data_IF_611808509642
#
_entry.id   IF_611808509642
#
_cell.length_a   1.000
_cell.length_b   1.000
_cell.length_c   1.000
_cell.angle_alpha   90.00
_cell.angle_beta   90.00
_cell.angle_gamma   90.00
#
_symmetry.space_group_name_H-M   'P 1'
#
loop_
_entity.id
_entity.type
_entity.pdbx_description
1 polymer ?
#
# COMPACT_ATOMS: atom_id res chain seq x y z
N UNK A 1 -29.94 0.90 7.63
CA UNK A 1 -29.44 -0.59 6.68
C UNK A 1 -30.85 -0.76 5.54
N UNK A 2 -30.67 -0.22 4.22
CA UNK A 2 -31.07 -0.68 2.98
C UNK A 2 -29.94 -1.36 1.92
N UNK A 3 -30.40 -2.60 1.91
CA UNK A 3 -29.51 -3.41 0.76
C UNK A 3 -30.73 -3.28 -0.20
N UNK A 4 -30.97 -1.60 -0.98
CA UNK A 4 -31.76 -1.93 -2.25
C UNK A 4 -30.34 -2.97 -3.07
N UNK A 5 -30.92 -3.91 -3.87
CA UNK A 5 -30.23 -4.91 -4.72
C UNK A 5 -29.76 -4.42 -5.62
N UNK A 6 -29.20 -2.84 -5.86
CA UNK A 6 -28.42 -2.61 -6.95
C UNK A 6 -26.86 -2.58 -7.35
N UNK A 7 -26.04 -3.38 -7.19
CA UNK A 7 -24.49 -3.55 -7.19
C UNK A 7 -24.14 -2.71 -7.74
N UNK A 8 -24.68 -2.07 -9.13
CA UNK A 8 -24.60 -1.08 -10.11
C UNK A 8 -25.52 -0.07 -10.66
N UNK A 9 -25.60 1.11 -10.26
CA UNK A 9 -26.63 1.97 -10.93
C UNK A 9 -25.65 2.48 -12.32
N UNK A 10 -27.20 2.96 -13.37
CA UNK A 10 -26.56 3.91 -14.45
C UNK A 10 -27.42 5.32 -14.03
N UNK A 11 -26.49 6.28 -14.73
CA UNK A 11 -27.33 7.58 -14.35
C UNK A 11 -26.81 8.73 -15.52
N UNK A 12 -27.95 9.34 -15.71
CA UNK A 12 -27.80 10.32 -16.88
C UNK A 12 -27.09 11.21 -16.30
N UNK A 13 -26.28 12.27 -16.05
CA UNK A 13 -26.56 13.90 -15.46
C UNK A 13 -25.92 14.38 -17.20
N UNK A 14 -26.79 15.71 -17.73
CA UNK A 14 -25.54 16.61 -18.50
C UNK A 14 -25.27 15.29 -19.84
N UNK A 15 -26.33 14.41 -20.17
CA UNK A 15 -25.37 13.25 -21.32
C UNK A 15 -24.26 12.61 -20.94
N UNK A 16 -23.73 12.87 -19.57
CA UNK A 16 -22.73 11.45 -18.71
C UNK A 16 -23.26 10.58 -18.67
N UNK A 17 -23.04 9.44 -18.89
CA UNK A 17 -23.47 8.33 -18.05
C UNK A 17 -22.49 7.94 -16.87
N UNK A 18 -23.06 8.19 -15.81
CA UNK A 18 -22.29 7.86 -14.50
C UNK A 18 -22.75 6.64 -14.36
N UNK A 19 -21.90 5.85 -13.99
CA UNK A 19 -21.42 4.15 -13.73
C UNK A 19 -21.42 4.18 -12.03
N UNK A 20 -22.40 4.54 -11.16
CA UNK A 20 -22.15 4.33 -9.76
C UNK A 20 -21.65 2.41 -9.32
N UNK A 21 -20.60 2.44 -8.60
CA UNK A 21 -20.68 0.59 -8.12
C UNK A 21 -20.55 0.92 -6.44
N UNK A 22 -20.93 -0.05 -5.83
CA UNK A 22 -21.44 -0.50 -4.91
C UNK A 22 -19.84 -1.22 -4.60
N UNK A 23 -19.66 -1.19 -3.10
CA UNK A 23 -18.24 -1.91 -2.56
C UNK A 23 -18.22 -3.32 -3.26
N UNK A 24 -19.05 -3.88 -3.40
CA UNK A 24 -19.09 -5.59 -3.96
C UNK A 24 -18.45 -5.42 -5.49
N UNK A 25 -19.33 -4.94 -5.83
CA UNK A 25 -18.71 -4.57 -7.37
C UNK A 25 -16.91 -3.71 -8.02
N UNK A 26 -16.96 -2.77 -6.80
CA UNK A 26 -15.42 -2.33 -6.95
C UNK A 26 -14.62 -3.46 -6.65
N UNK A 27 -14.96 -4.51 -5.56
CA UNK A 27 -14.06 -5.14 -5.80
C UNK A 27 -13.56 -6.18 -6.78
N UNK A 28 -14.65 -7.05 -7.25
CA UNK A 28 -14.94 -7.37 -8.38
C UNK A 28 -14.28 -6.85 -9.54
N UNK A 29 -14.33 -5.57 -10.04
CA UNK A 29 -14.05 -5.41 -11.17
C UNK A 29 -12.01 -5.21 -11.02
N UNK A 30 -12.02 -4.34 -9.63
CA UNK A 30 -10.22 -4.91 -8.91
C UNK A 30 -9.85 -5.92 -8.91
N UNK A 31 -10.60 -7.11 -8.66
CA UNK A 31 -10.26 -8.42 -9.20
C UNK A 31 -9.97 -8.75 -10.22
N UNK A 32 -10.55 -8.42 -11.54
CA UNK A 32 -10.32 -8.46 -12.85
C UNK A 32 -9.26 -8.15 -13.18
N UNK A 33 -9.16 -6.89 -13.02
CA UNK A 33 -8.37 -5.43 -13.59
C UNK A 33 -6.75 -6.72 -13.02
N UNK A 34 -6.35 -7.29 -12.05
CA UNK A 34 -5.68 -7.74 -11.11
C UNK A 34 -4.90 -8.91 -11.78
N UNK A 35 -6.52 -9.78 -12.32
CA UNK A 35 -6.03 -11.10 -13.04
C UNK A 35 -5.67 -10.76 -14.76
N UNK A 36 -6.21 -9.58 -15.18
CA UNK A 36 -5.65 -9.30 -16.47
C UNK A 36 -4.03 -8.21 -15.97
N UNK A 37 -3.58 -7.68 -15.42
CA UNK A 37 -2.69 -7.42 -15.36
C UNK A 37 -1.35 -7.93 -14.77
N UNK A 38 -1.94 -9.71 -14.25
CA UNK A 38 -0.98 -10.73 -14.18
C UNK A 38 -1.09 -11.49 -15.53
N UNK A 39 -1.99 -11.61 -16.22
CA UNK A 39 -2.08 -12.40 -17.47
C UNK A 39 -0.85 -11.22 -18.70
N UNK A 40 -0.96 -10.01 -18.81
CA UNK A 40 -0.30 -9.34 -19.80
C UNK A 40 1.11 -9.70 -18.61
N UNK A 41 1.37 -9.22 -17.72
CA UNK A 41 2.84 -9.37 -17.15
C UNK A 41 3.62 -10.69 -17.83
N UNK A 42 2.57 -11.79 -17.77
CA UNK A 42 3.20 -12.86 -17.66
C UNK A 42 3.71 -13.37 -19.56
N UNK A 43 2.80 -12.55 -20.43
CA UNK A 43 3.06 -12.49 -21.70
C UNK A 43 4.31 -11.46 -22.27
N UNK A 44 4.22 -9.66 -21.17
CA UNK A 44 5.18 -9.01 -22.22
C UNK A 44 6.40 -9.09 -20.90
N UNK A 45 7.45 -9.68 -21.35
CA UNK A 45 9.23 -10.20 -20.58
C UNK A 45 9.36 -8.44 -20.23
N UNK A 46 9.09 -7.43 -21.01
CA UNK A 46 9.89 -6.00 -20.42
C UNK A 46 9.24 -5.58 -19.08
N UNK A 47 7.59 -6.31 -18.98
CA UNK A 47 7.03 -5.94 -17.70
C UNK A 47 7.61 -6.68 -16.69
N UNK A 48 7.97 -7.96 -16.92
CA UNK A 48 8.68 -8.54 -15.58
C UNK A 48 9.92 -8.07 -15.40
N UNK A 49 11.00 -7.91 -16.72
CA UNK A 49 12.19 -7.41 -16.51
C UNK A 49 12.37 -6.11 -15.40
N UNK A 50 11.20 -5.48 -15.56
CA UNK A 50 11.77 -3.80 -14.91
C UNK A 50 10.84 -4.01 -13.28
N UNK A 51 9.96 -5.42 -13.06
CA UNK A 51 9.90 -5.71 -11.81
C UNK A 51 8.54 -4.65 -11.73
N UNK A 52 7.70 -4.48 -12.63
CA UNK A 52 6.27 -3.52 -12.50
C UNK A 52 5.38 -4.77 -12.34
N UNK A 53 4.61 -4.28 -11.06
CA UNK A 53 3.44 -5.17 -10.41
C UNK A 53 2.36 -5.08 -11.23
N UNK A 54 2.08 -6.64 -11.27
CA UNK A 54 0.27 -6.71 -12.02
C UNK A 54 -0.89 -6.20 -11.23
N UNK A 55 -0.90 -5.38 -10.19
CA UNK A 55 -1.90 -4.32 -9.77
C UNK A 55 -1.80 -2.99 -10.49
N UNK A 56 -0.44 -2.60 -11.01
CA UNK A 56 -0.08 -1.35 -11.61
C UNK A 56 -0.37 -1.58 -13.24
N UNK A 57 -0.30 -2.88 -13.47
CA UNK A 57 -0.43 -2.79 -14.96
C UNK A 57 -2.02 -2.72 -15.09
N UNK A 58 -3.02 -3.62 -14.33
CA UNK A 58 -4.21 -3.32 -14.25
C UNK A 58 -4.75 -2.03 -14.26
N UNK A 59 -4.71 -1.31 -13.39
CA UNK A 59 -4.42 0.10 -12.81
C UNK A 59 -4.29 1.01 -14.01
N UNK A 60 -2.84 0.90 -14.78
CA UNK A 60 -3.15 1.41 -15.68
C UNK A 60 -4.17 1.27 -16.82
N UNK A 61 -4.70 0.40 -17.31
CA UNK A 61 -5.24 0.16 -18.34
C UNK A 61 -7.18 0.57 -18.03
N UNK A 62 -7.47 0.67 -16.46
CA UNK A 62 -8.37 1.34 -16.50
C UNK A 62 -8.24 2.50 -16.06
N UNK A 63 -7.02 3.18 -15.76
CA UNK A 63 -7.28 4.29 -15.94
C UNK A 63 -7.55 5.26 -17.23
N UNK A 64 -6.72 4.42 -18.55
CA UNK A 64 -6.82 5.06 -19.85
C UNK A 64 -8.15 4.93 -20.17
N UNK A 65 -9.33 3.56 -19.56
CA UNK A 65 -10.24 3.79 -20.33
C UNK A 65 -11.24 4.95 -19.59
N UNK A 66 -11.26 5.09 -18.34
CA UNK A 66 -11.86 6.25 -17.38
C UNK A 66 -11.62 7.60 -17.53
N UNK A 67 -10.59 7.34 -18.16
CA UNK A 67 -9.86 8.94 -19.25
C UNK A 67 -10.16 9.47 -19.83
N UNK A 68 -10.36 8.39 -21.03
CA UNK A 68 -11.13 8.37 -21.87
C UNK A 68 -12.41 8.98 -22.24
N UNK A 69 -13.59 7.85 -21.25
CA UNK A 69 -14.60 8.33 -20.71
C UNK A 69 -14.99 9.66 -20.38
N UNK A 70 -14.16 9.97 -19.62
CA UNK A 70 -14.05 11.48 -18.70
C UNK A 70 -14.25 12.44 -19.79
N UNK A 71 -12.88 12.33 -20.79
CA UNK A 71 -12.57 13.47 -21.73
C UNK A 71 -13.46 13.85 -22.92
N UNK A 72 -14.21 12.21 -22.92
CA UNK A 72 -14.67 12.87 -24.26
C UNK A 72 -16.73 13.11 -23.72
N UNK A 73 -16.69 12.65 -22.10
CA UNK A 73 -18.38 13.66 -21.71
C UNK A 73 -18.86 12.30 -21.87
N UNK A 74 -18.03 10.95 -21.68
CA UNK A 74 -19.34 9.73 -22.16
C UNK A 74 -19.69 9.14 -21.31
N UNK A 75 -18.51 8.94 -20.10
CA UNK A 75 -19.06 8.29 -18.97
C UNK A 75 -18.06 8.44 -17.74
N UNK A 76 -18.35 8.36 -16.70
CA UNK A 76 -17.45 8.32 -15.41
C UNK A 76 -18.14 7.29 -14.57
N UNK A 77 -17.08 6.71 -13.75
CA UNK A 77 -16.92 5.64 -12.52
C UNK A 77 -16.91 6.32 -11.27
N UNK A 78 -17.95 6.31 -10.74
CA UNK A 78 -18.06 7.08 -9.36
C UNK A 78 -17.69 5.05 -8.48
N UNK A 79 -16.71 5.10 -7.56
CA UNK A 79 -16.24 3.78 -7.09
C UNK A 79 -16.55 3.77 -5.38
N UNK A 80 -16.92 2.99 -4.70
CA UNK A 80 -17.12 2.99 -3.06
C UNK A 80 -15.78 2.22 -2.70
N UNK A 81 -14.55 3.03 -2.14
CA UNK A 81 -13.70 2.50 -1.70
C UNK A 81 -13.59 2.03 0.20
N UNK A 82 -15.08 1.44 0.51
CA UNK A 82 -15.12 0.47 1.45
C UNK A 82 -14.15 -0.17 1.82
N UNK A 83 -13.43 -0.77 1.10
CA UNK A 83 -12.60 -2.43 1.34
C UNK A 83 -11.31 -1.44 1.08
N UNK A 84 -11.07 -0.44 0.90
CA UNK A 84 -9.98 0.33 0.52
C UNK A 84 -8.92 0.21 2.02
N UNK A 85 -9.63 0.75 3.16
CA UNK A 85 -8.76 0.66 4.45
C UNK A 85 -8.72 -0.71 5.10
N UNK A 86 -9.44 -1.18 4.84
CA UNK A 86 -9.36 -2.81 5.94
C UNK A 86 -8.79 -3.17 5.42
N UNK A 87 -8.03 -3.50 4.04
CA UNK A 87 -7.15 -4.20 3.07
C UNK A 87 -6.03 -3.45 3.29
N UNK A 88 -5.84 -2.01 3.14
CA UNK A 88 -4.55 -1.42 3.35
C UNK A 88 -4.22 -2.10 4.73
N UNK A 89 -5.05 -1.99 5.88
CA UNK A 89 -4.94 -2.46 7.39
C UNK A 89 -4.08 -3.83 7.41
N UNK A 90 -5.04 -4.61 6.48
CA UNK A 90 -4.66 -5.90 6.61
C UNK A 90 -3.40 -6.40 5.98
N UNK A 91 -2.76 -5.69 5.16
CA UNK A 91 -1.56 -5.81 4.58
C UNK A 91 -0.93 -5.44 5.37
N UNK A 92 -0.74 -4.24 5.85
CA UNK A 92 0.65 -4.13 6.79
C UNK A 92 0.93 -4.66 7.96
N UNK A 93 -0.38 -5.25 8.20
CA UNK A 93 -0.69 -5.89 9.34
C UNK A 93 0.51 -7.26 9.51
N UNK A 94 -0.29 -7.83 7.92
CA UNK A 94 0.76 -9.20 7.57
C UNK A 94 2.24 -8.74 7.12
N UNK A 95 2.57 -7.56 6.96
CA UNK A 95 4.36 -7.07 6.69
C UNK A 95 4.19 -7.30 7.96
N UNK A 96 4.07 -6.35 9.02
CA UNK A 96 4.21 -6.75 10.38
C UNK A 96 4.64 -7.95 10.76
N UNK A 97 3.86 -8.57 10.79
CA UNK A 97 3.61 -10.04 10.99
C UNK A 97 5.08 -10.48 10.29
N UNK A 98 5.30 -10.35 9.44
CA UNK A 98 6.71 -11.25 8.57
C UNK A 98 7.87 -10.37 9.03
N UNK A 99 8.31 -8.91 9.65
CA UNK A 99 9.34 -8.65 10.56
C UNK A 99 9.61 -9.05 11.69
N UNK A 100 9.96 -10.40 11.70
CA UNK A 100 10.18 -10.92 12.97
C UNK A 100 11.83 -9.75 14.02
N UNK A 101 11.56 -10.10 15.45
CA UNK A 101 12.23 -9.04 16.21
C UNK A 101 14.22 -9.77 15.87
N UNK A 102 14.21 -10.62 15.23
CA UNK A 102 15.75 -11.66 15.06
C UNK A 102 16.22 -10.64 13.94
N UNK A 103 14.96 -9.92 12.35
CA UNK A 103 15.66 -10.10 11.91
C UNK A 103 15.96 -8.20 11.65
N UNK A 104 14.94 -7.76 13.00
CA UNK A 104 15.45 -6.42 12.89
C UNK A 104 16.67 -5.96 13.97
N UNK A 105 17.01 -7.15 14.51
CA UNK A 105 18.81 -7.12 15.25
C UNK A 105 19.71 -7.51 14.42
N UNK A 106 19.24 -8.25 13.74
CA UNK A 106 20.46 -9.04 11.99
C UNK A 106 20.52 -7.49 11.36
N UNK A 107 19.56 -6.83 10.89
CA UNK A 107 19.49 -5.45 9.94
C UNK A 107 20.44 -4.48 11.03
N UNK A 108 20.67 -4.74 12.77
CA UNK A 108 21.32 -3.57 12.97
C UNK A 108 21.66 -2.54 12.96
N UNK A 109 22.99 -1.25 12.92
CA UNK A 109 23.27 -0.48 12.75
C UNK A 109 23.10 0.38 11.43
N UNK A 110 22.89 -0.73 10.23
CA UNK A 110 22.49 -0.55 8.95
C UNK A 110 21.36 -0.05 8.56
N UNK A 111 20.24 -1.08 9.62
CA UNK A 111 18.96 -0.32 9.24
C UNK A 111 18.94 0.68 9.82
N UNK A 112 19.51 1.81 11.38
CA UNK A 112 18.96 2.46 11.52
C UNK A 112 19.95 3.74 10.81
N UNK A 113 20.63 3.55 9.96
CA UNK A 113 21.33 4.80 9.44
C UNK A 113 20.10 4.51 7.74
N UNK A 114 20.12 3.71 7.21
CA UNK A 114 19.01 3.61 5.93
C UNK A 114 17.91 4.26 6.35
N UNK A 115 17.53 4.12 7.95
CA UNK A 115 16.25 4.55 8.22
C UNK A 115 16.33 6.49 8.55
N UNK A 116 17.41 7.18 9.21
CA UNK A 116 17.71 7.96 8.90
C UNK A 116 17.96 8.99 8.23
N UNK A 117 18.88 8.04 6.99
CA UNK A 117 18.97 8.36 5.80
C UNK A 117 17.28 8.96 4.88
N UNK A 118 16.62 8.14 5.35
CA UNK A 118 15.37 8.02 4.49
C UNK A 118 14.48 9.07 5.05
N UNK A 119 14.80 9.19 6.71
CA UNK A 119 13.93 10.63 7.28
C UNK A 119 14.70 11.81 6.53
N UNK A 120 15.48 12.23 6.65
CA UNK A 120 16.91 13.25 6.05
C UNK A 120 16.06 13.65 4.69
N UNK A 121 16.14 12.37 3.25
CA UNK A 121 15.50 12.57 2.36
C UNK A 121 13.97 13.13 2.58
N UNK A 122 12.99 12.56 3.05
CA UNK A 122 11.94 13.15 3.27
C UNK A 122 11.65 14.82 3.68
N UNK A 123 12.78 15.21 4.55
CA UNK A 123 12.78 16.16 5.02
C UNK A 123 13.31 17.37 3.95
N UNK A 124 14.32 16.75 3.05
CA UNK A 124 14.37 18.08 1.60
C UNK A 124 13.14 17.39 1.00
N UNK A 125 12.65 16.28 0.51
CA UNK A 125 11.89 16.22 -0.42
C UNK A 125 10.21 17.23 0.21
N UNK A 126 10.26 17.50 1.07
CA UNK A 126 9.15 18.31 1.78
C UNK A 126 9.49 19.40 1.41
N UNK A 127 11.23 20.12 2.15
CA UNK A 127 11.36 21.74 1.57
C UNK A 127 11.01 21.88 -0.09
N UNK A 128 11.36 20.89 -0.69
CA UNK A 128 11.55 20.96 -2.19
C UNK A 128 9.96 21.05 -2.31
N UNK A 129 9.15 20.28 -2.26
CA UNK A 129 7.86 19.98 -2.51
C UNK A 129 6.69 21.57 -2.09
N UNK A 130 7.59 22.04 -1.14
CA UNK A 130 6.30 23.26 -0.63
C UNK A 130 7.46 23.98 -1.21
N UNK A 131 8.61 24.35 -1.19
CA UNK A 131 9.51 25.73 -2.41
C UNK A 131 8.67 25.38 -3.77
N UNK A 132 9.03 24.45 -4.51
CA UNK A 132 8.54 24.26 -5.93
C UNK A 132 6.60 24.50 -6.16
N UNK A 133 5.80 24.09 -5.03
CA UNK A 133 4.57 23.96 -5.04
C UNK A 133 4.42 25.66 -5.04
N UNK A 134 4.67 26.59 -4.12
CA UNK A 134 4.31 27.82 -3.58
C UNK A 134 5.37 28.80 -4.75
N UNK A 135 6.19 28.09 -5.34
CA UNK A 135 6.21 29.16 -7.00
C UNK A 135 5.33 28.65 -7.73
N UNK A 136 4.41 27.88 -8.48
CA UNK A 136 3.65 27.44 -8.76
C UNK A 136 2.09 27.73 -8.45
N UNK A 137 2.25 29.13 -7.27
CA UNK A 137 0.72 29.39 -6.75
C UNK A 137 0.57 28.67 -5.97
N UNK A 138 0.78 27.46 -5.63
CA UNK A 138 -0.09 26.13 -4.86
C UNK A 138 -0.25 26.78 -3.22
N UNK A 139 -1.09 26.56 -2.43
CA UNK A 139 -0.52 26.93 -1.27
C UNK A 139 0.21 25.44 -0.44
N UNK A 140 0.66 26.05 0.55
CA UNK A 140 1.76 25.25 1.60
C UNK A 140 1.13 24.10 1.77
N UNK A 141 0.17 23.87 2.18
CA UNK A 141 -0.77 22.45 2.55
C UNK A 141 -0.77 21.49 1.46
N UNK A 142 -1.02 22.31 0.49
CA UNK A 142 -1.13 21.30 -0.99
C UNK A 142 0.00 20.98 -1.61
N UNK A 143 1.01 21.78 -1.52
CA UNK A 143 2.02 21.33 -1.74
C UNK A 143 3.05 20.16 -0.68
N UNK A 144 2.80 20.68 0.64
CA UNK A 144 3.59 19.89 1.72
C UNK A 144 2.62 18.29 1.35
N UNK A 145 1.33 18.15 1.02
CA UNK A 145 0.43 17.10 0.73
C UNK A 145 1.14 16.12 -0.89
N UNK A 146 1.31 17.34 -1.77
CA UNK A 146 1.89 16.71 -3.07
C UNK A 146 3.70 16.10 -2.72
N UNK A 147 3.81 16.25 -2.03
CA UNK A 147 5.91 15.49 -1.50
C UNK A 147 5.70 14.45 -0.47
N UNK A 148 6.44 14.42 0.33
CA UNK A 148 6.61 13.22 1.16
C UNK A 148 5.69 12.81 2.16
N UNK A 149 4.55 13.57 2.30
CA UNK A 149 3.46 13.04 2.71
C UNK A 149 2.45 11.74 2.29
N UNK A 150 2.57 12.18 0.81
CA UNK A 150 1.82 11.46 0.26
C UNK A 150 2.78 10.69 -1.09
N UNK A 151 3.67 10.74 -1.20
CA UNK A 151 5.03 9.96 -1.94
C UNK A 151 5.28 9.32 -1.42
N UNK A 152 6.28 8.82 0.06
CA UNK A 152 6.43 8.23 0.25
C UNK A 152 5.59 7.59 1.37
N UNK A 153 4.52 8.00 2.07
CA UNK A 153 3.80 7.92 2.73
C UNK A 153 2.78 7.46 2.48
N UNK A 154 2.07 7.17 1.36
CA UNK A 154 1.27 6.75 0.34
C UNK A 154 -0.30 7.14 0.68
N UNK A 155 -0.89 6.15 0.00
CA UNK A 155 -3.12 6.78 0.06
C UNK A 155 -2.79 6.78 1.61
N UNK A 156 -2.45 5.69 2.87
CA UNK A 156 -3.04 5.92 3.98
C UNK A 156 -2.69 7.34 4.52
N UNK A 157 -1.04 7.76 4.42
CA UNK A 157 -0.75 9.47 5.24
C UNK A 157 -1.50 10.47 4.12
N UNK A 158 -2.01 10.68 3.22
CA UNK A 158 -2.67 10.75 2.06
C UNK A 158 -3.72 11.26 2.86
N UNK A 159 -4.48 10.68 2.71
CA UNK A 159 -6.17 10.17 3.54
C UNK A 159 -5.78 10.67 4.94
N UNK A 160 -5.27 10.48 5.76
CA UNK A 160 -4.53 10.84 7.41
C UNK A 160 -4.50 12.48 7.13
N UNK A 161 -3.65 12.72 6.56
CA UNK A 161 -3.26 14.27 6.32
C UNK A 161 -4.20 15.01 5.83
N UNK A 162 -4.41 14.35 4.84
CA UNK A 162 -5.60 15.14 4.04
C UNK A 162 -6.82 15.47 4.93
N UNK A 163 -7.53 14.41 5.55
CA UNK A 163 -8.70 14.82 6.41
C UNK A 163 -8.46 15.96 7.54
N UNK A 164 -7.26 16.15 7.49
CA UNK A 164 -7.02 17.30 8.73
C UNK A 164 -6.72 18.63 8.15
N UNK A 165 -6.17 18.36 7.32
CA UNK A 165 -6.20 19.81 6.24
C UNK A 165 -7.26 20.40 5.88
N UNK A 166 -8.09 19.54 5.35
CA UNK A 166 -10.04 19.72 4.86
C UNK A 166 -10.54 20.32 6.35
N UNK A 167 -10.08 19.55 7.46
CA UNK A 167 -10.54 20.21 8.45
C UNK A 167 -10.33 21.64 8.82
N UNK A 168 -9.56 22.05 8.78
CA UNK A 168 -8.09 23.35 8.75
C UNK A 168 -8.95 23.96 7.48
N UNK A 169 -9.91 24.01 6.78
CA UNK A 169 -10.73 24.62 4.98
C UNK A 169 -9.82 24.59 4.31
N UNK A 170 -8.93 23.86 4.27
CA UNK A 170 -8.36 23.60 2.49
C UNK A 170 -8.67 22.15 2.50
N UNK A 171 -9.96 22.84 1.04
CA UNK A 171 -10.99 21.61 0.39
C UNK A 171 -10.39 21.49 -0.91
N UNK A 172 -10.75 19.78 -1.06
CA UNK A 172 -9.92 18.98 -1.85
C UNK A 172 -8.00 18.35 -1.74
N UNK A 173 -8.28 18.68 -0.15
CA UNK A 173 -6.55 18.35 0.13
C UNK A 173 -6.48 16.64 0.28
N UNK A 174 -7.88 15.87 0.67
CA UNK A 174 -8.03 14.76 0.44
C UNK A 174 -7.63 14.26 -1.34
N UNK A 175 -7.95 14.76 -1.80
CA UNK A 175 -8.26 14.27 -3.71
C UNK A 175 -6.27 14.67 -3.88
N UNK A 176 -6.12 15.96 -3.67
CA UNK A 176 -4.19 16.17 -3.68
C UNK A 176 -3.69 15.32 -3.27
N UNK A 177 -3.99 15.00 -1.77
CA UNK A 177 -3.02 13.85 -1.65
C UNK A 177 -3.03 12.32 -1.92
N UNK A 178 -4.38 12.10 -2.57
CA UNK A 178 -4.75 10.73 -3.27
C UNK A 178 -3.85 10.90 -4.77
N UNK A 179 -4.34 12.16 -5.50
CA UNK A 179 -3.44 11.95 -6.46
C UNK A 179 -1.76 12.08 -6.55
N UNK A 180 -0.98 12.45 -5.75
CA UNK A 180 0.32 12.34 -5.20
C UNK A 180 0.25 11.36 -4.93
N UNK A 181 -0.08 10.50 -3.61
CA UNK A 181 0.18 9.30 -3.76
C UNK A 181 0.27 8.15 -4.23
N UNK A 182 -0.75 8.17 -5.62
CA UNK A 182 -0.48 7.61 -6.81
C UNK A 182 0.22 7.46 -7.74
N UNK A 183 0.42 9.27 -8.23
CA UNK A 183 1.71 8.98 -8.68
C UNK A 183 3.32 8.90 -8.23
N UNK A 184 3.34 8.94 -6.26
CA UNK A 184 4.28 8.93 -5.89
C UNK A 184 4.27 6.99 -5.98
N UNK A 185 3.52 6.62 -5.96
CA UNK A 185 3.44 4.69 -6.10
C UNK A 185 3.94 4.03 -7.30
N UNK A 186 3.47 5.15 -8.89
CA UNK A 186 3.55 4.54 -9.96
C UNK A 186 5.57 5.20 -10.41
N UNK A 187 5.47 6.12 -9.99
CA UNK A 187 6.97 6.95 -10.27
C UNK A 187 8.05 6.18 -9.47
N UNK A 188 7.86 5.78 -8.57
CA UNK A 188 8.87 4.67 -7.61
C UNK A 188 8.96 2.98 -7.78
N UNK A 189 7.48 2.69 -8.59
CA UNK A 189 7.81 1.60 -9.44
C UNK A 189 8.67 1.57 -10.60
N UNK A 190 7.83 2.67 -11.56
CA UNK A 190 8.78 2.78 -12.68
C UNK A 190 10.37 2.86 -13.09
N UNK A 191 10.47 3.99 -11.62
CA UNK A 191 12.41 4.58 -11.51
C UNK A 191 12.99 3.67 -10.49
N UNK A 192 12.40 3.15 -9.58
CA UNK A 192 12.96 2.25 -8.62
C UNK A 192 13.28 0.92 -9.11
N UNK A 193 12.52 0.02 -9.61
CA UNK A 193 12.54 -1.22 -10.57
C UNK A 193 13.79 -1.11 -10.89
N UNK A 194 13.92 -0.06 -12.68
CA UNK A 194 15.23 -0.23 -13.45
C UNK A 194 16.17 -0.19 -12.35
N UNK A 195 16.12 1.01 -11.41
CA UNK A 195 17.73 1.85 -10.56
C UNK A 195 18.18 0.12 -10.07
N UNK A 196 17.37 -0.23 -9.14
CA UNK A 196 17.72 -1.50 -8.08
C UNK A 196 18.65 -2.79 -9.08
N UNK A 197 17.75 -2.84 -10.21
CA UNK A 197 18.34 -3.81 -11.03
C UNK A 197 19.42 -3.80 -11.06
N UNK A 198 19.83 -2.38 -11.81
CA UNK A 198 21.31 -1.55 -12.43
C UNK A 198 22.21 -1.80 -11.33
N UNK A 199 21.62 -1.53 -10.09
CA UNK A 199 22.90 -1.76 -8.98
C UNK A 199 22.96 -2.89 -8.80
N UNK A 200 21.92 -3.86 -8.44
CA UNK A 200 22.47 -5.55 -7.88
C UNK A 200 23.61 -6.07 -9.60
N UNK A 201 22.89 -5.94 -10.42
CA UNK A 201 23.91 -5.93 -11.59
C UNK A 201 25.54 -5.55 -11.83
N UNK A 202 25.23 -4.32 -11.57
CA UNK A 202 26.44 -4.01 -11.61
C UNK A 202 27.66 -3.94 -10.62
N UNK A 203 26.92 -4.56 -8.99
CA UNK A 203 27.68 -4.61 -8.01
C UNK A 203 27.91 -6.44 -7.72
N UNK A 204 27.18 -6.91 -8.54
CA UNK A 204 27.08 -8.75 -8.51
C UNK A 204 26.32 -8.73 -7.13
N UNK A 205 25.28 -8.14 -6.64
CA UNK A 205 24.96 -8.36 -5.34
C UNK A 205 23.87 -9.63 -5.58
N UNK A 206 24.56 -10.30 -4.57
CA UNK A 206 24.08 -11.93 -4.40
C UNK A 206 23.33 -11.25 -2.59
N UNK A 207 22.11 -12.35 -3.02
CA UNK A 207 21.19 -12.43 -1.45
C UNK A 207 22.50 -12.80 -0.36
N UNK A 208 22.44 -12.41 0.73
CA UNK A 208 23.44 -13.66 1.62
C UNK A 208 23.06 -14.47 1.56
N UNK A 209 23.76 -15.69 1.33
CA UNK A 209 23.04 -17.09 1.66
C UNK A 209 22.86 -17.26 3.29
N UNK A 210 21.89 -16.46 3.77
CA UNK A 210 21.51 -16.88 5.06
C UNK A 210 20.45 -18.46 4.33
N UNK A 211 21.34 -19.14 4.26
CA UNK A 211 20.70 -20.83 3.78
C UNK A 211 19.51 -21.27 4.76
N UNK A 212 19.28 -20.58 5.82
CA UNK A 212 18.09 -20.80 6.83
C UNK A 212 16.47 -20.47 6.28
N UNK A 213 16.64 -19.35 5.22
CA UNK A 213 15.40 -19.19 5.09
C UNK A 213 15.14 -19.54 3.34
N UNK A 214 16.08 -20.44 2.62
CA UNK A 214 16.13 -20.42 1.54
C UNK A 214 15.42 -22.00 1.17
N UNK A 215 16.66 -22.92 2.78
CA UNK A 215 16.23 -23.94 2.71
C UNK A 215 14.79 -24.33 3.76
N UNK A 216 14.96 -23.76 4.19
CA UNK A 216 13.31 -23.60 5.05
C UNK A 216 12.24 -23.10 3.74
N UNK A 217 12.45 -22.65 2.83
CA UNK A 217 11.29 -22.58 2.08
C UNK A 217 11.32 -23.86 1.01
N UNK A 218 13.03 -24.08 0.26
CA UNK A 218 12.72 -25.41 0.10
C UNK A 218 12.42 -26.73 0.80
N UNK A 219 12.85 -26.47 2.10
CA UNK A 219 12.56 -27.65 3.11
C UNK A 219 10.69 -28.01 3.65
N UNK A 220 10.06 -26.92 3.33
CA UNK A 220 8.96 -26.46 3.29
C UNK A 220 7.95 -26.97 2.04
N UNK A 221 9.00 -26.96 0.78
CA UNK A 221 8.42 -27.33 -0.53
C UNK A 221 9.06 -28.67 -0.75
N UNK A 222 9.56 -29.32 0.03
CA UNK A 222 10.63 -30.70 -0.04
C UNK A 222 10.15 -31.49 1.59
N UNK A 223 9.62 -31.29 2.36
CA UNK A 223 8.71 -31.89 3.39
C UNK A 223 7.65 -31.53 3.22
N UNK A 224 7.20 -32.96 2.27
CA UNK A 224 5.76 -33.19 1.80
C UNK A 224 4.87 -32.87 2.60
N UNK A 225 4.43 -31.48 1.87
CA UNK A 225 3.61 -30.08 2.44
C UNK A 225 2.26 -30.87 3.09
N UNK A 226 2.00 -31.12 4.43
CA UNK A 226 1.00 -31.23 5.23
C UNK A 226 0.26 -30.42 4.29
N UNK A 227 -0.86 -30.88 4.00
CA UNK A 227 -2.34 -29.56 3.36
C UNK A 227 -2.09 -28.43 4.92
N UNK A 228 -2.14 -27.09 4.79
CA UNK A 228 -2.54 -26.20 5.45
C UNK A 228 -4.33 -26.93 6.06
N UNK A 229 -4.13 -27.13 7.47
CA UNK A 229 -5.30 -27.31 8.23
C UNK A 229 -6.84 -26.06 7.69
N UNK A 230 -7.79 -26.22 7.68
CA UNK A 230 -8.75 -24.97 7.32
C UNK A 230 -8.40 -24.44 9.25
N UNK A 231 -7.95 -24.81 10.32
CA UNK A 231 -7.64 -24.25 11.32
C UNK A 231 -6.51 -23.09 11.07
N UNK A 232 -5.58 -23.58 10.51
CA UNK A 232 -4.33 -22.92 10.56
C UNK A 232 -4.79 -21.96 9.96
N UNK A 233 -5.58 -21.63 8.74
CA UNK A 233 -5.89 -20.57 7.94
C UNK A 233 -6.53 -19.92 8.94
N UNK A 234 -8.03 -20.02 9.73
CA UNK A 234 -8.92 -19.93 10.60
C UNK A 234 -8.01 -18.87 11.53
N UNK A 235 -6.86 -19.51 12.18
CA UNK A 235 -5.58 -18.99 13.44
C UNK A 235 -5.35 -17.86 13.11
N UNK A 236 -4.56 -17.70 11.35
CA UNK A 236 -3.74 -17.03 10.72
C UNK A 236 -4.94 -15.51 10.38
N UNK A 237 -5.74 -15.54 9.78
CA UNK A 237 -6.92 -14.65 9.78
C UNK A 237 -7.43 -13.93 10.99
N UNK A 238 -7.71 -14.94 12.08
CA UNK A 238 -8.19 -14.31 13.58
C UNK A 238 -6.76 -13.09 13.94
N UNK A 239 -5.68 -13.74 13.82
CA UNK A 239 -4.41 -13.01 14.71
C UNK A 239 -4.33 -11.85 14.02
N UNK A 240 -4.66 -11.63 12.46
CA UNK A 240 -4.41 -10.85 11.51
C UNK A 240 -5.46 -9.55 11.87
N UNK A 241 -6.94 -10.18 12.34
CA UNK A 241 -7.74 -9.28 12.39
C UNK A 241 -7.62 -8.72 14.11
N UNK A 242 -7.04 -9.47 14.64
CA UNK A 242 -6.60 -9.04 16.54
C UNK A 242 -5.94 -7.86 16.55
N UNK A 243 -5.00 -8.34 15.43
CA UNK A 243 -3.45 -7.33 15.42
C UNK A 243 -4.00 -6.28 14.52
N UNK A 244 -5.22 -6.18 13.57
CA UNK A 244 -5.64 -4.89 13.13
C UNK A 244 -6.44 -4.38 13.85
N UNK A 245 -7.54 -4.69 14.58
CA UNK A 245 -8.12 -4.09 15.73
C UNK A 245 -7.57 -3.53 16.98
N UNK A 246 -6.40 -4.23 17.59
CA UNK A 246 -5.57 -3.29 18.69
C UNK A 246 -4.58 -2.58 18.21
N UNK A 247 -4.09 -2.40 16.98
CA UNK A 247 -3.20 -1.39 16.36
C UNK A 247 -3.73 -0.30 15.75
N UNK A 248 -5.47 -0.30 15.91
CA UNK A 248 -5.98 0.58 15.14
C UNK A 248 -6.51 1.27 16.72
N UNK A 249 -6.55 0.88 18.10
CA UNK A 249 -6.97 0.98 19.06
C UNK A 249 -5.64 2.12 19.54
N UNK A 250 -4.58 1.29 19.35
CA UNK A 250 -3.03 1.68 19.61
C UNK A 250 -2.71 3.21 19.33
N UNK A 251 -3.26 3.13 17.67
CA UNK A 251 -3.35 4.18 16.84
C UNK A 251 -4.20 5.74 16.89
N UNK A 252 -4.99 5.55 17.48
CA UNK A 252 -5.93 6.38 18.43
C UNK A 252 -5.56 7.06 19.66
N UNK A 253 -5.08 6.29 20.21
CA UNK A 253 -4.33 6.90 21.56
C UNK A 253 -3.02 7.35 21.20
N UNK A 254 -2.39 6.68 20.67
CA UNK A 254 -0.92 7.43 20.37
C UNK A 254 -1.14 8.97 19.52
N UNK A 255 -2.34 8.95 18.62
CA UNK A 255 -2.83 10.44 18.27
C UNK A 255 -3.42 11.45 19.36
N UNK A 256 -3.83 11.00 19.91
CA UNK A 256 -4.44 11.88 20.83
C UNK A 256 -3.36 11.62 21.81
N UNK A 257 -2.62 11.62 22.45
CA UNK A 257 -0.93 11.84 22.79
C UNK A 257 -0.09 13.29 22.24
N UNK A 258 0.08 12.83 21.04
CA UNK A 258 1.01 13.38 20.63
C UNK A 258 0.02 14.67 19.54
N UNK A 259 -1.00 14.67 19.93
CA UNK A 259 -1.90 16.02 19.19
C UNK A 259 -2.04 15.73 17.95
N UNK A 260 -1.54 14.51 17.19
CA UNK A 260 -1.78 14.52 15.43
C UNK A 260 -2.11 12.90 15.16
N UNK A 261 -2.73 13.38 13.59
CA UNK A 261 -2.88 12.28 13.45
C UNK A 261 -1.73 11.38 12.89
N UNK A 262 -2.05 10.13 13.47
CA UNK A 262 -1.29 8.80 13.59
C UNK A 262 -1.56 7.43 12.58
N UNK A 263 -1.27 7.39 11.51
CA UNK A 263 -2.28 6.46 10.77
C UNK A 263 -2.47 5.04 11.20
N UNK A 264 -3.64 4.56 11.56
CA UNK A 264 -3.71 3.09 11.94
C UNK A 264 -3.31 1.80 11.46
N UNK A 265 -2.82 1.92 10.11
CA UNK A 265 -2.01 1.04 9.29
C UNK A 265 -0.85 0.95 10.14
N UNK A 266 -0.02 2.01 10.74
CA UNK A 266 1.32 1.71 11.35
C UNK A 266 1.10 1.26 12.34
N UNK A 267 0.04 1.39 13.51
CA UNK A 267 -0.37 0.59 14.69
C UNK A 267 -0.22 -0.24 14.83
N UNK A 268 -1.13 -0.90 13.61
CA UNK A 268 -1.91 -2.58 13.32
C UNK A 268 -0.11 -3.04 12.84
N UNK A 269 0.61 -2.53 12.15
CA UNK A 269 1.88 -3.24 11.64
C UNK A 269 3.01 -3.47 13.09
N UNK A 270 2.89 -2.07 13.39
CA UNK A 270 3.67 -2.45 15.13
C UNK A 270 3.29 -3.72 16.14
N UNK A 271 2.14 -3.22 16.32
CA UNK A 271 1.51 -4.53 16.88
C UNK A 271 1.59 -5.97 16.21
N UNK A 272 1.42 -6.28 15.45
CA UNK A 272 1.97 -7.42 14.38
C UNK A 272 3.04 -7.68 14.71
N UNK A 273 4.28 -6.82 15.37
CA UNK A 273 5.74 -6.96 15.06
C UNK A 273 5.57 -7.89 16.48
N UNK A 274 5.15 -7.51 17.43
CA UNK A 274 4.85 -7.84 18.81
C UNK A 274 4.50 -9.20 19.01
N UNK A 275 4.12 -9.53 17.80
CA UNK A 275 3.31 -11.04 18.07
C UNK A 275 4.54 -12.14 17.66
N UNK A 276 4.34 -12.70 18.75
CA UNK A 276 5.81 -14.07 18.08
C UNK A 276 5.24 -14.85 17.26
N UNK A 277 6.45 -14.89 16.16
CA UNK A 277 6.52 -15.69 15.38
C UNK A 277 6.22 -17.03 15.65
N UNK A 278 5.11 -17.97 15.60
CA UNK A 278 4.77 -19.24 16.14
C UNK A 278 5.75 -20.24 15.28
N UNK A 279 6.90 -20.11 14.45
CA UNK A 279 7.93 -21.15 13.19
C UNK A 279 8.86 -21.12 14.18
N UNK A 280 9.45 -19.63 15.26
CA UNK A 280 10.48 -19.91 16.13
C UNK A 280 10.34 -20.71 17.47
N UNK A 281 8.90 -21.27 18.21
CA UNK A 281 8.62 -21.74 18.97
C UNK A 281 8.54 -23.80 18.42
N UNK A 282 8.28 -24.11 17.75
CA UNK A 282 8.61 -25.30 17.59
C UNK A 282 9.75 -25.70 17.21
N UNK A 283 10.90 -24.53 17.05
CA UNK A 283 12.25 -25.49 16.85
C UNK A 283 12.83 -25.66 17.87
N UNK A 284 12.61 -24.68 18.74
CA UNK A 284 13.10 -24.68 20.21
C UNK A 284 12.56 -26.18 21.31
N UNK A 285 11.90 -26.82 20.90
CA UNK A 285 11.06 -27.84 21.62
C UNK A 285 11.22 -29.06 21.06
N UNK A 286 12.21 -29.48 20.64
CA UNK A 286 12.86 -30.82 20.11
C UNK A 286 14.27 -30.86 20.16
#
# INVERSE_FOLDING_TARGET
SQWEGNIMSFETVENVLNINTDAIMTLAMASILLLIGYAIKNKVNFLAKYCIPAPVIGGFIFMFITFAGHTTGTFTFNFTNTFQDPFMLAFFTTVGLGASFSLLKKGGILLIVYWLCAGVVSIFQNIIGIAVGTAVGLEAPYALLSSAISMIGGHGAAGSYGSTFESLGYSAAMGVGAAAATFGLISGVLVGGPLGRRLIVKYDLKPEEHQANYDDIKSVNAAGKEPLSALDIIKNVVVIIVCMAVGTMVSGWVSKLIGMSFPNYVGAMFVAVIVPDRKSTRLNSS
#
